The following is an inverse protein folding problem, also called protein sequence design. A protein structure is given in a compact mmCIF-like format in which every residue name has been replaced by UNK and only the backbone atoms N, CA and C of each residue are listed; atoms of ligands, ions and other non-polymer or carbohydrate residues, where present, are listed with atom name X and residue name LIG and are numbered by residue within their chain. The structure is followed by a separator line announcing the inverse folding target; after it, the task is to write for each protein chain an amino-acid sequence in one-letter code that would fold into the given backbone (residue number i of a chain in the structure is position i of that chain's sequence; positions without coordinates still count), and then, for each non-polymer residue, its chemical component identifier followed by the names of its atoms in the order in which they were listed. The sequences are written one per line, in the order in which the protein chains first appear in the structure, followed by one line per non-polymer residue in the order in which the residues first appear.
data_IF_553683855426
#
_entry.id   IF_553683855426
#
_cell.length_a   1.000
_cell.length_b   1.000
_cell.length_c   1.000
_cell.angle_alpha   90.00
_cell.angle_beta   90.00
_cell.angle_gamma   90.00
#
_symmetry.space_group_name_H-M   'P 1'
#
loop_
_entity.id
_entity.type
_entity.pdbx_description
1 polymer ?
#
# COMPACT_ATOMS: atom_id res chain seq x y z
N UNK A 1 1.86 -17.80 3.69
CA UNK A 1 2.11 -17.30 5.44
C UNK A 1 1.36 -18.40 6.42
N UNK A 2 0.38 -19.27 6.29
CA UNK A 2 -0.12 -19.74 7.43
C UNK A 2 0.94 -21.15 7.02
N UNK A 3 0.87 -21.73 6.08
CA UNK A 3 2.08 -22.96 5.89
C UNK A 3 3.44 -22.64 6.36
N UNK A 4 4.25 -21.07 6.22
CA UNK A 4 5.57 -20.81 6.80
C UNK A 4 5.72 -21.11 8.47
N UNK A 5 4.27 -20.51 9.00
CA UNK A 5 3.73 -20.37 10.54
C UNK A 5 4.34 -21.72 11.26
N UNK A 6 3.41 -22.95 10.12
CA UNK A 6 3.84 -24.29 10.98
C UNK A 6 4.79 -24.79 10.60
N UNK A 7 5.73 -24.50 9.68
CA UNK A 7 7.16 -25.38 9.39
C UNK A 7 8.03 -24.66 10.35
N UNK A 8 7.39 -23.05 10.19
CA UNK A 8 8.38 -22.30 11.97
C UNK A 8 8.25 -23.49 12.89
N UNK A 9 6.99 -23.74 13.45
CA UNK A 9 6.74 -23.82 14.34
C UNK A 9 7.54 -25.60 14.65
N UNK A 10 6.91 -26.45 13.61
CA UNK A 10 7.80 -27.73 13.51
C UNK A 10 9.04 -27.57 13.87
N UNK A 11 9.77 -26.79 12.92
CA UNK A 11 11.09 -26.73 12.89
C UNK A 11 11.89 -26.46 14.37
N UNK A 12 10.91 -25.43 15.36
CA UNK A 12 11.12 -25.04 16.57
C UNK A 12 11.28 -26.44 17.66
N UNK A 13 10.77 -27.42 17.20
CA UNK A 13 10.35 -28.30 17.94
C UNK A 13 11.45 -29.03 18.44
N UNK A 14 11.91 -29.75 19.77
CA UNK A 14 12.85 -30.85 19.66
C UNK A 14 12.28 -32.44 19.34
N UNK A 15 13.19 -32.33 18.05
CA UNK A 15 12.60 -33.55 17.13
C UNK A 15 14.23 -34.26 16.61
N UNK A 16 14.00 -35.37 17.01
CA UNK A 16 15.03 -36.47 16.84
C UNK A 16 15.02 -36.57 15.47
N UNK A 17 14.35 -36.01 14.12
CA UNK A 17 14.82 -36.23 12.85
C UNK A 17 15.30 -35.51 12.33
N UNK A 18 15.45 -35.48 10.85
CA UNK A 18 16.59 -34.74 9.81
C UNK A 18 16.00 -33.31 9.76
N UNK A 19 16.05 -32.55 10.37
CA UNK A 19 15.82 -31.00 10.51
C UNK A 19 16.14 -29.88 8.86
N UNK A 20 16.62 -30.72 8.05
CA UNK A 20 17.34 -30.44 7.25
C UNK A 20 15.77 -30.38 5.93
N UNK A 21 14.96 -30.69 6.39
CA UNK A 21 13.55 -30.93 5.23
C UNK A 21 12.78 -30.25 5.68
N UNK A 22 12.62 -29.49 6.93
CA UNK A 22 11.88 -28.38 8.10
C UNK A 22 12.04 -27.00 7.35
N UNK A 23 13.72 -27.14 7.20
CA UNK A 23 15.04 -25.89 6.55
C UNK A 23 14.46 -25.58 5.21
N UNK A 24 14.53 -26.97 4.15
CA UNK A 24 14.44 -26.03 2.67
C UNK A 24 12.50 -26.02 2.91
N UNK A 25 11.92 -26.42 3.34
CA UNK A 25 10.84 -26.31 2.88
C UNK A 25 10.36 -24.47 3.35
N UNK A 26 11.25 -24.44 4.95
CA UNK A 26 10.78 -22.60 5.18
C UNK A 26 11.77 -22.02 4.35
N UNK A 27 12.64 -22.05 3.68
CA UNK A 27 13.74 -21.44 2.81
C UNK A 27 13.10 -21.15 1.55
N UNK A 28 12.26 -22.11 0.83
CA UNK A 28 11.24 -22.64 -0.41
C UNK A 28 10.31 -21.53 -0.16
N UNK A 29 9.67 -21.58 0.77
CA UNK A 29 8.27 -21.03 1.25
C UNK A 29 8.45 -19.05 1.34
N UNK A 30 9.69 -19.12 1.79
CA UNK A 30 10.14 -17.17 2.49
C UNK A 30 10.98 -17.03 1.45
N UNK A 31 11.00 -17.55 0.32
CA UNK A 31 11.62 -17.33 -0.91
C UNK A 31 10.22 -16.69 -2.03
N UNK A 32 9.65 -17.89 -2.01
CA UNK A 32 8.09 -17.54 -2.93
C UNK A 32 7.41 -16.45 -2.55
N UNK A 33 7.22 -16.50 -1.26
CA UNK A 33 5.88 -14.99 -0.92
C UNK A 33 6.90 -14.32 -0.87
N UNK A 34 8.35 -13.65 -0.64
CA UNK A 34 9.19 -12.70 -1.03
C UNK A 34 9.15 -12.28 -1.91
N UNK A 35 9.47 -13.45 -3.52
CA UNK A 35 9.33 -13.42 -5.07
C UNK A 35 7.84 -12.52 -5.25
N UNK A 36 6.80 -13.00 -4.74
CA UNK A 36 5.12 -12.30 -4.68
C UNK A 36 5.00 -11.46 -4.28
N UNK A 37 5.92 -10.68 -3.33
CA UNK A 37 5.84 -9.08 -2.28
C UNK A 37 6.51 -8.86 -3.47
N UNK A 38 8.06 -8.58 -4.35
CA UNK A 38 8.83 -8.23 -4.99
C UNK A 38 7.93 -7.75 -6.05
N UNK A 39 7.60 -9.21 -6.68
CA UNK A 39 6.49 -8.62 -8.13
C UNK A 39 5.18 -7.67 -7.77
N UNK A 40 4.41 -7.94 -6.61
CA UNK A 40 3.50 -6.76 -6.56
C UNK A 40 3.63 -5.64 -6.40
N UNK A 41 5.04 -5.08 -5.53
CA UNK A 41 5.76 -4.11 -5.62
C UNK A 41 6.14 -3.79 -6.61
N UNK A 42 6.81 -4.22 -7.98
CA UNK A 42 7.11 -3.86 -9.14
C UNK A 42 5.95 -3.38 -9.99
N UNK A 43 4.80 -4.45 -10.03
CA UNK A 43 3.70 -4.01 -10.61
C UNK A 43 3.00 -2.49 -10.43
N UNK A 44 3.19 -2.75 -8.70
CA UNK A 44 2.54 -0.89 -8.18
C UNK A 44 3.32 0.03 -8.74
N UNK A 45 4.51 0.14 -8.56
CA UNK A 45 5.27 1.03 -9.15
C UNK A 45 5.07 1.13 -10.49
N UNK A 46 4.89 0.36 -11.53
CA UNK A 46 4.08 0.48 -13.00
C UNK A 46 3.10 1.18 -12.92
N UNK A 47 1.90 0.62 -12.13
CA UNK A 47 0.89 1.56 -12.26
C UNK A 47 1.09 3.38 -11.52
N UNK A 48 2.07 3.10 -11.19
CA UNK A 48 2.34 4.83 -10.67
C UNK A 48 3.04 5.47 -12.36
N UNK A 49 3.60 4.94 -12.82
CA UNK A 49 4.42 5.62 -13.69
C UNK A 49 3.53 5.95 -15.25
N UNK A 50 2.11 4.91 -15.00
CA UNK A 50 1.07 5.23 -16.19
C UNK A 50 0.70 6.86 -15.99
N UNK A 51 0.97 7.41 -17.34
CA UNK A 51 0.86 9.37 -17.22
C UNK A 51 -0.85 9.94 -16.93
N UNK A 52 -1.11 10.76 -17.04
CA UNK A 52 -2.13 11.75 -17.03
C UNK A 52 -3.13 11.45 -17.82
N UNK A 53 -4.22 10.27 -17.02
CA UNK A 53 -5.70 10.67 -18.30
C UNK A 53 -6.76 10.61 -17.13
N UNK A 54 -7.76 10.55 -17.76
CA UNK A 54 -9.27 11.30 -16.83
C UNK A 54 -9.06 9.99 -15.35
N UNK A 55 -9.04 8.39 -15.74
CA UNK A 55 -8.64 7.69 -14.29
C UNK A 55 -7.69 8.05 -13.26
N UNK A 56 -6.99 9.30 -13.67
CA UNK A 56 -6.15 9.50 -12.56
C UNK A 56 -6.13 8.82 -10.72
N UNK A 57 -7.20 9.79 -10.20
CA UNK A 57 -7.67 9.23 -9.42
C UNK A 57 -7.89 8.62 -8.52
N UNK A 58 -8.69 7.34 -9.45
CA UNK A 58 -8.90 6.27 -9.40
C UNK A 58 -7.64 5.52 -9.34
N UNK A 59 -7.13 5.27 -10.12
CA UNK A 59 -5.51 4.61 -10.25
C UNK A 59 -4.65 5.08 -8.65
N UNK A 60 -4.47 6.26 -8.69
CA UNK A 60 -3.88 7.02 -7.79
C UNK A 60 -4.67 6.26 -6.32
N UNK A 61 -5.50 5.79 -5.87
CA UNK A 61 -6.40 5.48 -4.82
C UNK A 61 -6.58 4.21 -5.01
N UNK A 62 -6.56 3.21 -5.83
CA UNK A 62 -6.12 1.66 -5.95
C UNK A 62 -4.57 1.74 -5.40
N UNK A 63 -3.68 2.08 -6.31
CA UNK A 63 -2.23 2.49 -6.04
C UNK A 63 -1.69 1.97 -4.62
N UNK A 64 -2.51 3.21 -3.92
CA UNK A 64 -2.51 3.56 -2.45
C UNK A 64 -2.94 2.98 -1.52
N UNK A 65 -4.50 1.68 -1.99
CA UNK A 65 -4.63 0.74 -0.58
C UNK A 65 -3.94 -0.37 -0.92
N UNK A 66 -3.93 -0.71 -2.49
CA UNK A 66 -2.94 -1.93 -2.46
C UNK A 66 -1.34 -1.37 -2.05
N UNK A 67 -0.88 -0.58 -1.76
CA UNK A 67 0.54 -0.38 -1.21
C UNK A 67 0.19 -0.47 0.02
N UNK A 68 -0.38 -0.07 1.03
CA UNK A 68 -1.19 -0.06 2.20
C UNK A 68 -1.73 -1.85 2.22
N UNK A 69 -2.15 -2.41 1.83
CA UNK A 69 -2.31 -3.45 1.89
C UNK A 69 -0.80 -4.49 1.88
N UNK A 70 -0.15 -4.30 0.79
CA UNK A 70 1.16 -4.90 0.51
C UNK A 70 2.20 -4.52 1.70
N UNK A 71 2.20 -3.58 2.29
CA UNK A 71 3.29 -2.88 3.20
C UNK A 71 2.95 -4.01 4.52
N UNK A 72 1.56 -3.67 4.99
CA UNK A 72 1.19 -4.77 5.72
C UNK A 72 1.28 -5.89 6.02
N UNK A 73 1.37 -6.97 4.29
CA UNK A 73 1.69 -8.16 4.26
C UNK A 73 3.20 -8.28 4.33
N UNK A 74 4.33 -7.70 3.88
CA UNK A 74 5.55 -7.65 4.56
C UNK A 74 5.78 -7.47 5.74
N UNK A 75 4.88 -6.69 6.63
CA UNK A 75 5.00 -6.29 8.18
C UNK A 75 4.97 -7.56 8.66
N UNK A 76 3.74 -8.10 8.65
CA UNK A 76 3.26 -9.59 8.99
C UNK A 76 4.64 -10.56 8.44
N UNK A 77 4.76 -10.90 7.40
CA UNK A 77 5.75 -11.84 7.05
C UNK A 77 7.75 -11.48 7.83
N UNK A 78 7.92 -9.94 8.02
CA UNK A 78 8.91 -9.71 8.30
C UNK A 78 8.96 -10.08 10.04
N UNK A 79 7.79 -9.64 10.84
CA UNK A 79 7.31 -9.76 12.67
C UNK A 79 7.56 -11.57 12.59
N UNK A 80 7.12 -12.25 11.50
CA UNK A 80 7.11 -13.64 11.87
C UNK A 80 8.44 -14.43 11.57
N UNK A 81 9.24 -14.24 10.46
CA UNK A 81 10.50 -13.93 10.20
C UNK A 81 11.48 -13.60 11.69
N UNK A 82 11.52 -12.31 12.09
CA UNK A 82 12.39 -11.94 13.31
C UNK A 82 11.76 -12.58 14.59
N UNK A 83 10.37 -13.19 14.84
CA UNK A 83 10.21 -13.98 15.38
C UNK A 83 10.89 -15.20 15.76
N UNK A 84 10.82 -15.79 14.59
CA UNK A 84 11.69 -17.44 14.24
C UNK A 84 13.03 -17.00 14.69
N UNK A 85 13.53 -15.84 13.96
CA UNK A 85 15.19 -15.72 14.55
C UNK A 85 15.47 -15.65 15.67
N UNK A 86 14.95 -15.10 16.51
CA UNK A 86 14.92 -15.32 18.09
C UNK A 86 14.72 -16.34 18.58
N UNK A 87 14.07 -16.76 18.37
CA UNK A 87 13.82 -18.75 18.90
C UNK A 87 14.93 -19.35 18.48
N UNK A 88 15.50 -19.30 17.32
CA UNK A 88 16.32 -20.08 16.73
C UNK A 88 17.98 -19.57 17.66
N UNK A 89 17.98 -18.27 17.73
CA UNK A 89 19.32 -17.81 18.55
C UNK A 89 19.24 -18.58 20.08
N UNK A 90 18.02 -18.49 20.51
CA UNK A 90 17.73 -18.92 21.96
C UNK A 90 17.99 -19.96 22.05
N UNK A 91 17.53 -20.83 21.46
CA UNK A 91 17.94 -22.36 21.01
C UNK A 91 19.28 -22.71 21.16
N UNK A 92 20.40 -22.07 20.31
CA UNK A 92 21.45 -22.50 20.14
C UNK A 92 22.04 -21.53 21.42
N UNK A 93 21.69 -20.90 21.97
CA UNK A 93 22.21 -20.03 23.11
C UNK A 93 22.26 -20.72 24.44
N UNK A 94 21.03 -21.47 24.49
CA UNK A 94 20.65 -22.17 25.74
C UNK A 94 21.06 -23.70 26.00
N UNK A 95 21.83 -24.32 24.36
CA UNK A 95 22.99 -25.36 24.27
C UNK A 95 24.38 -25.64 24.55
N UNK A 96 24.43 -24.15 25.44
CA UNK A 96 25.95 -23.49 25.46
C UNK A 96 26.11 -23.67 27.25
N UNK A 97 24.77 -24.06 27.68
CA UNK A 97 25.01 -23.57 29.32
C UNK A 97 24.58 -24.98 30.08
N UNK A 98 25.47 -25.71 30.18
CA UNK A 98 25.51 -26.79 30.64
C UNK A 98 26.05 -26.71 32.23
N UNK A 99 25.44 -25.62 32.81
CA UNK A 99 25.32 -25.07 34.28
C UNK A 99 24.80 -24.30 34.73
N UNK A 100 23.63 -24.44 34.79
CA UNK A 100 23.02 -23.29 35.83
C UNK A 100 21.50 -24.20 36.22
N UNK A 101 21.64 -25.31 37.17
CA UNK A 101 20.91 -25.36 38.27
C UNK A 101 19.03 -25.55 37.91
N UNK A 102 18.56 -26.57 38.30
CA UNK A 102 17.44 -27.08 38.78
C UNK A 102 16.56 -25.53 39.55
N UNK A 103 16.21 -24.37 39.01
CA UNK A 103 15.28 -23.77 39.25
C UNK A 103 13.60 -24.06 38.75
N UNK A 104 12.40 -24.69 39.01
CA UNK A 104 11.31 -25.04 38.88
C UNK A 104 10.72 -24.77 39.67
N UNK A 105 11.23 -23.11 39.80
CA UNK A 105 9.77 -21.78 39.99
C UNK A 105 10.01 -20.45 39.71
N UNK A 106 8.93 -19.61 39.01
CA UNK A 106 8.73 -18.63 38.74
C UNK A 106 8.68 -18.32 37.44
N UNK A 107 7.46 -18.14 36.81
CA UNK A 107 7.05 -16.27 35.79
C UNK A 107 6.95 -17.08 34.65
N UNK A 108 6.05 -17.31 34.00
CA UNK A 108 5.41 -17.12 32.47
C UNK A 108 5.67 -15.74 32.58
N UNK A 109 6.94 -14.95 31.45
CA UNK A 109 6.36 -13.43 30.70
C UNK A 109 6.85 -13.69 29.31
N UNK A 110 5.63 -14.42 28.64
CA UNK A 110 5.71 -14.60 27.18
C UNK A 110 5.44 -12.93 27.00
N UNK A 111 5.50 -12.11 26.20
CA UNK A 111 4.79 -10.38 26.00
C UNK A 111 5.36 -9.27 26.54
N UNK A 112 6.43 -8.89 25.56
CA UNK A 112 6.66 -7.71 25.59
C UNK A 112 6.48 -7.31 24.26
N UNK A 113 5.64 -6.94 23.53
CA UNK A 113 5.36 -6.56 21.99
C UNK A 113 5.22 -5.17 22.29
N UNK A 114 6.92 -4.38 22.15
CA UNK A 114 6.50 -3.24 21.39
C UNK A 114 7.59 -2.65 20.79
N UNK A 115 8.57 -3.22 20.51
CA UNK A 115 9.58 -2.36 20.20
C UNK A 115 10.17 -3.28 18.52
N UNK A 116 9.07 -3.12 17.61
CA UNK A 116 9.24 -3.82 16.16
C UNK A 116 10.10 -2.61 15.65
N UNK A 117 10.18 -1.25 15.86
CA UNK A 117 11.15 -0.44 14.49
C UNK A 117 12.55 -0.18 15.03
N UNK A 118 12.91 -0.92 16.27
CA UNK A 118 14.80 -0.67 16.62
C UNK A 118 15.36 -2.17 16.02
N UNK A 119 15.18 -2.70 15.38
CA UNK A 119 15.55 -3.69 14.37
C UNK A 119 16.52 -3.53 13.30
N UNK A 120 17.04 -2.79 13.17
CA UNK A 120 17.67 -2.17 11.94
C UNK A 120 19.02 -3.34 12.98
N UNK A 121 19.48 -4.37 11.85
CA UNK A 121 20.46 -5.15 12.55
C UNK A 121 22.25 -4.61 11.94
N UNK A 122 22.59 -4.24 13.16
CA UNK A 122 23.70 -3.86 13.63
C UNK A 122 24.99 -4.63 13.20
N UNK A 123 25.77 -4.59 11.72
CA UNK A 123 26.96 -5.63 11.79
C UNK A 123 27.79 -6.72 12.50
N UNK A 124 27.84 -5.70 13.91
CA UNK A 124 28.16 -5.81 15.01
C UNK A 124 27.88 -8.03 15.75
N UNK A 125 26.50 -7.90 15.55
CA UNK A 125 25.44 -9.00 16.18
C UNK A 125 25.99 -10.29 15.03
N UNK A 126 26.44 -9.79 13.41
CA UNK A 126 26.32 -10.97 12.86
C UNK A 126 27.57 -11.46 13.43
N UNK A 127 28.86 -10.89 13.62
CA UNK A 127 30.16 -11.44 13.71
C UNK A 127 30.39 -12.11 15.14
N UNK A 128 29.31 -12.02 16.06
CA UNK A 128 29.35 -13.12 17.30
C UNK A 128 29.10 -14.35 17.22
N UNK A 129 28.12 -15.02 16.26
CA UNK A 129 27.53 -16.02 16.08
C UNK A 129 28.28 -17.24 15.60
N UNK A 130 29.59 -16.62 15.42
CA UNK A 130 30.77 -17.95 14.50
C UNK A 130 31.38 -18.23 15.51
N UNK A 131 31.17 -18.90 16.69
CA UNK A 131 31.91 -19.25 17.99
C UNK A 131 31.53 -20.69 18.72
N UNK A 132 30.60 -21.65 18.26
CA UNK A 132 30.54 -22.81 18.84
C UNK A 132 30.36 -24.00 17.47
N UNK A 133 31.05 -24.80 17.78
CA UNK A 133 31.25 -25.79 16.18
C UNK A 133 30.48 -27.15 16.11
N UNK A 134 30.31 -27.53 14.97
CA UNK A 134 29.48 -28.91 14.65
C UNK A 134 28.21 -28.98 14.65
N UNK A 135 27.07 -28.70 15.37
CA UNK A 135 26.21 -28.38 15.23
C UNK A 135 25.27 -26.92 14.68
N UNK A 136 26.21 -26.41 15.12
CA UNK A 136 26.19 -25.10 14.12
C UNK A 136 25.94 -24.24 12.93
N UNK A 137 26.35 -25.51 11.99
CA UNK A 137 26.92 -24.89 10.68
C UNK A 137 25.96 -24.83 10.14
N UNK A 138 24.91 -25.75 9.91
CA UNK A 138 23.51 -26.05 9.41
C UNK A 138 22.69 -24.95 10.24
N UNK A 139 22.61 -24.72 11.55
CA UNK A 139 21.54 -23.60 11.95
C UNK A 139 22.30 -22.24 11.63
N UNK A 140 23.63 -22.02 11.37
CA UNK A 140 24.18 -21.00 10.93
C UNK A 140 23.61 -20.64 10.00
N UNK A 141 23.85 -21.30 8.68
CA UNK A 141 23.22 -21.02 7.31
C UNK A 141 21.84 -20.53 7.66
N UNK A 142 21.02 -21.58 8.37
CA UNK A 142 19.65 -20.95 8.61
C UNK A 142 19.30 -20.16 9.20
N UNK A 143 20.34 -19.61 10.21
CA UNK A 143 20.04 -17.60 10.56
C UNK A 143 20.67 -17.23 9.54
N UNK A 144 21.07 -17.04 8.84
CA UNK A 144 21.93 -16.71 7.76
C UNK A 144 21.08 -16.17 6.84
N UNK A 145 20.03 -17.13 6.19
CA UNK A 145 19.03 -16.89 5.15
C UNK A 145 17.51 -16.61 5.81
N UNK A 146 17.64 -16.52 7.00
CA UNK A 146 16.43 -16.12 7.54
C UNK A 146 16.56 -14.50 7.76
N UNK A 147 18.33 -13.70 8.48
CA UNK A 147 18.24 -12.60 8.26
C UNK A 147 18.25 -12.12 6.84
N UNK A 148 18.80 -12.46 6.04
CA UNK A 148 18.59 -12.03 4.50
C UNK A 148 17.13 -11.62 4.14
N UNK A 149 16.56 -12.67 4.43
CA UNK A 149 15.18 -12.66 3.57
C UNK A 149 14.69 -11.05 5.20
N UNK A 150 14.53 -11.11 6.39
CA UNK A 150 14.28 -9.81 7.04
C UNK A 150 14.76 -8.67 6.46
N UNK A 151 16.06 -8.99 6.08
CA UNK A 151 16.80 -7.24 5.04
C UNK A 151 15.76 -7.09 3.65
N UNK A 152 15.80 -7.88 3.32
CA UNK A 152 14.99 -7.95 2.08
C UNK A 152 13.57 -7.25 2.55
N UNK A 153 13.14 -7.72 3.13
CA UNK A 153 11.53 -7.33 3.62
C UNK A 153 11.59 -5.52 4.31
N UNK A 154 12.87 -5.40 4.75
CA UNK A 154 13.11 -3.91 5.04
C UNK A 154 13.29 -3.14 4.09
N UNK A 155 13.61 -3.39 2.93
CA UNK A 155 13.92 -2.75 1.31
C UNK A 155 12.06 -2.85 0.69
N UNK A 156 11.69 -3.80 0.94
CA UNK A 156 10.21 -3.83 0.25
C UNK A 156 9.44 -2.72 1.02
N UNK A 157 9.43 -2.50 2.11
CA UNK A 157 8.09 -1.97 3.16
C UNK A 157 8.93 -0.48 3.09
N UNK A 158 10.53 -0.15 2.62
CA UNK A 158 10.92 1.31 2.36
C UNK A 158 10.49 1.84 1.24
N UNK A 159 10.01 0.89 0.64
CA UNK A 159 9.79 1.06 -1.34
C UNK A 159 8.54 1.07 -0.93
N UNK A 160 7.78 0.72 -0.47
CA UNK A 160 6.62 0.64 -0.42
C UNK A 160 5.88 1.71 0.51
N UNK A 161 6.73 2.52 1.08
CA UNK A 161 6.70 3.82 2.06
C UNK A 161 6.37 5.08 1.84
N UNK A 162 6.96 5.29 0.03
CA UNK A 162 7.08 6.23 -0.53
C UNK A 162 5.50 6.34 -1.33
N UNK A 163 5.23 5.24 -1.44
CA UNK A 163 3.58 5.12 -2.18
C UNK A 163 2.43 5.53 -0.88
N UNK A 164 2.93 5.30 0.02
CA UNK A 164 1.50 5.05 1.25
C UNK A 164 1.96 6.81 2.16
N UNK A 165 2.95 7.25 2.29
CA UNK A 165 3.32 8.58 2.91
C UNK A 165 1.92 9.52 2.96
N UNK A 166 1.96 9.42 1.13
CA UNK A 166 0.97 10.74 0.82
C UNK A 166 -0.61 10.51 1.57
N UNK A 167 -1.00 9.04 2.73
CA UNK A 167 -2.15 9.29 2.70
C UNK A 167 -2.45 9.84 4.79
N UNK A 168 -2.93 10.83 4.77
CA UNK A 168 -3.74 11.32 5.87
C UNK A 168 -4.22 10.09 6.15
N UNK A 169 -4.46 9.75 7.95
CA UNK A 169 -5.93 9.02 8.13
C UNK A 169 -6.92 8.85 7.19
N UNK A 170 -7.75 7.71 6.69
CA UNK A 170 -8.26 6.63 5.99
C UNK A 170 -9.91 7.68 5.80
N UNK A 171 -10.10 8.40 6.89
CA UNK A 171 -10.81 9.18 7.25
C UNK A 171 -11.10 10.41 5.98
N UNK A 172 -9.89 10.94 5.89
CA UNK A 172 -9.17 12.38 5.17
C UNK A 172 -9.52 12.17 3.55
N UNK A 173 -10.06 10.92 3.14
CA UNK A 173 -10.30 10.82 1.91
C UNK A 173 -11.96 10.56 1.36
N UNK A 174 -12.19 10.23 1.95
CA UNK A 174 -13.86 10.33 2.10
C UNK A 174 -14.13 11.84 1.97
N UNK A 175 -13.83 12.68 2.83
CA UNK A 175 -14.05 14.19 3.13
C UNK A 175 -13.44 14.69 1.68
N UNK A 176 -12.44 14.48 1.38
CA UNK A 176 -11.56 15.27 -0.13
C UNK A 176 -12.47 14.94 -1.43
N UNK A 177 -13.12 13.70 -1.69
CA UNK A 177 -13.68 13.31 -2.72
C UNK A 177 -14.78 13.44 -2.60
N UNK A 178 -15.70 13.40 -1.22
CA UNK A 178 -17.59 13.97 -1.44
C UNK A 178 -17.33 15.60 -1.82
N UNK A 179 -16.26 16.30 -0.82
CA UNK A 179 -15.69 17.96 -1.56
C UNK A 179 -15.28 18.23 -2.88
N UNK A 180 -14.85 17.07 -3.52
CA UNK A 180 -14.22 17.58 -5.04
C UNK A 180 -15.89 16.87 -6.27
N UNK A 181 -16.36 16.18 -5.72
CA UNK A 181 -17.77 15.29 -5.91
C UNK A 181 -18.64 17.11 -5.86
N UNK A 182 -18.73 17.44 -4.70
CA UNK A 182 -19.64 18.65 -4.63
C UNK A 182 -19.19 19.77 -5.06
N UNK A 183 -18.05 20.36 -5.11
CA UNK A 183 -17.51 21.16 -6.25
C UNK A 183 -17.78 21.22 -7.33
N UNK A 184 -17.30 19.56 -8.05
CA UNK A 184 -17.78 19.63 -9.83
C UNK A 184 -19.46 19.25 -9.71
N UNK A 185 -20.48 18.74 -8.95
CA UNK A 185 -21.89 19.45 -8.96
C UNK A 185 -22.04 20.55 -9.10
N UNK A 186 -21.45 21.58 -8.06
CA UNK A 186 -21.81 22.97 -8.04
C UNK A 186 -21.76 23.43 -9.24
N UNK A 187 -20.58 23.26 -10.38
CA UNK A 187 -20.02 23.70 -11.00
C UNK A 187 -21.22 23.50 -12.49
N UNK A 188 -21.37 22.18 -12.13
CA UNK A 188 -22.28 21.83 -13.57
C UNK A 188 -23.84 22.29 -13.10
N UNK A 189 -24.09 22.91 -11.79
CA UNK A 189 -25.56 23.46 -11.73
C UNK A 189 -25.36 24.71 -12.03
N UNK A 190 -24.27 25.43 -11.94
CA UNK A 190 -23.74 26.97 -12.83
C UNK A 190 -24.10 26.67 -14.21
N UNK A 191 -23.38 25.75 -14.79
CA UNK A 191 -23.75 25.41 -16.38
C UNK A 191 -24.63 25.40 -16.45
N UNK A 192 -25.96 24.98 -15.99
CA UNK A 192 -27.09 24.26 -16.27
C UNK A 192 -27.98 25.37 -16.30
N UNK A 193 -27.78 26.51 -15.06
CA UNK A 193 -28.28 27.73 -14.56
C UNK A 193 -27.99 29.10 -15.74
N UNK A 194 -27.11 28.98 -16.34
CA UNK A 194 -26.34 29.29 -17.48
C UNK A 194 -27.31 29.21 -18.98
N UNK A 195 -27.25 27.87 -18.72
CA UNK A 195 -28.32 27.33 -19.85
C UNK A 195 -29.62 27.97 -20.06
N UNK A 196 -30.27 27.60 -19.10
CA UNK A 196 -31.76 27.85 -18.94
C UNK A 196 -31.83 29.51 -18.75
N UNK A 197 -30.87 30.27 -18.01
CA UNK A 197 -30.82 32.09 -18.23
C UNK A 197 -31.06 32.28 -19.74
N UNK A 198 -29.98 31.62 -20.75
CA UNK A 198 -29.58 31.86 -21.77
C UNK A 198 -31.14 31.22 -22.89
N UNK A 199 -31.67 29.98 -22.50
CA UNK A 199 -33.12 29.86 -23.27
C UNK A 199 -33.92 30.44 -23.27
N UNK A 200 -34.17 31.14 -21.84
CA UNK A 200 -35.30 31.56 -21.43
C UNK A 200 -35.09 33.36 -22.43
N UNK A 201 -34.01 33.64 -22.55
CA UNK A 201 -33.88 34.70 -23.59
C UNK A 201 -34.61 34.86 -25.08
N UNK A 202 -34.36 33.20 -25.28
CA UNK A 202 -35.26 33.08 -26.22
C UNK A 202 -35.23 33.92 -27.71
N UNK A 203 -34.70 33.00 -28.22
CA UNK A 203 -34.34 33.57 -30.13
C UNK A 203 -35.08 33.73 -30.42
N UNK A 204 -36.13 32.52 -30.13
CA UNK A 204 -37.49 33.23 -31.01
C UNK A 204 -38.21 34.41 -30.57
N UNK A 205 -37.63 35.31 -29.58
CA UNK A 205 -37.95 36.72 -29.37
C UNK A 205 -37.44 37.56 -30.04
N UNK A 206 -35.92 37.55 -30.56
CA UNK A 206 -35.20 38.13 -30.92
C UNK A 206 -35.23 38.27 -32.47
N UNK A 207 -36.05 37.05 -33.15
CA UNK A 207 -36.36 36.57 -34.78
C UNK A 207 -37.65 37.45 -34.75
N UNK A 208 -38.55 37.37 -33.77
CA UNK A 208 -39.76 38.41 -33.72
C UNK A 208 -39.68 39.67 -34.02
N UNK A 209 -39.02 39.92 -32.73
CA UNK A 209 -38.94 41.86 -32.62
C UNK A 209 -38.05 42.00 -34.17
N UNK A 210 -36.89 41.34 -34.99
CA UNK A 210 -35.64 41.72 -36.09
C UNK A 210 -37.33 41.87 -37.64
N UNK A 211 -38.24 40.54 -37.22
CA UNK A 211 -39.43 40.83 -38.28
C UNK A 211 -40.13 42.07 -38.40
N UNK A 212 -40.73 42.50 -36.89
CA UNK A 212 -41.45 43.25 -36.60
C UNK A 212 -41.10 44.65 -37.36
N UNK A 213 -39.98 45.19 -36.72
CA UNK A 213 -38.78 46.20 -37.42
C UNK A 213 -38.84 46.36 -38.76
N UNK A 214 -38.35 45.22 -39.38
CA UNK A 214 -38.02 45.22 -40.75
C UNK A 214 -39.72 45.47 -42.00
N UNK A 215 -40.90 45.03 -41.11
CA UNK A 215 -41.92 45.21 -41.37
C UNK A 215 -42.61 46.45 -41.43
N UNK A 216 -42.14 47.09 -40.18
CA UNK A 216 -42.49 48.92 -40.00
C UNK A 216 -41.35 49.74 -41.30
N UNK A 217 -40.22 49.24 -41.38
CA UNK A 217 -39.66 49.82 -42.20
C UNK A 217 -40.52 49.87 -43.39
N UNK A 218 -40.28 48.50 -44.17
CA UNK A 218 -41.45 48.63 -44.95
C UNK A 218 -42.41 49.57 -45.38
N UNK A 219 -43.41 49.77 -44.36
CA UNK A 219 -44.67 50.80 -44.21
C UNK A 219 -44.25 51.66 -44.38
N UNK A 220 -43.01 52.64 -43.96
CA UNK A 220 -42.48 53.77 -43.29
C UNK A 220 -42.52 54.14 -44.71
N UNK A 221 -41.40 53.26 -45.76
CA UNK A 221 -41.25 53.79 -47.27
C UNK A 221 -42.42 53.57 -47.78
N UNK A 222 -43.29 52.98 -47.59
CA UNK A 222 -44.58 52.74 -48.93
C UNK A 222 -45.36 53.86 -48.24
N UNK A 223 -45.74 54.47 -46.83
CA UNK A 223 -45.91 55.90 -46.70
C UNK A 223 -45.28 57.16 -47.21
N UNK A 224 -43.81 57.27 -47.34
CA UNK A 224 -43.59 58.32 -47.59
C UNK A 224 -43.87 58.18 -49.32
N UNK A 225 -43.50 56.89 -49.83
CA UNK A 225 -43.65 56.92 -51.18
C UNK A 225 -45.01 57.34 -51.97
N UNK A 226 -46.00 57.37 -50.76
CA UNK A 226 -47.44 57.98 -51.39
C UNK A 226 -47.59 59.13 -51.15
N UNK A 227 -46.99 59.58 -50.17
CA UNK A 227 -47.02 61.09 -50.16
C UNK A 227 -46.26 61.88 -50.76
N UNK A 228 -44.68 61.43 -51.43
CA UNK A 228 -43.74 62.34 -52.13
C UNK A 228 -44.26 61.76 -53.66
N UNK A 229 -44.76 61.06 -53.98
CA UNK A 229 -44.90 60.60 -55.26
C UNK A 229 -46.24 60.31 -55.35
#
# INVERSE_FOLDING_TARGET
MVELAKAHAKALMPSFGDGKEDQLTIEGLTQEITALLRKSEKQLKRLAAAGPSEDSNVRKNVQRSLATDLQNLSMELRKKQSTYLKRLRQQKEGQDGDDLEMNLNGGRSIIDDDNLDDMVFNEHQMAKLKKSEAVTVEREQEIQQVVESVNELAQIMKDLSVLVIDQGTIVDRIDYNIQNVATTVEEGLKQLQKADRTQKRGGMVMCATVLVIMCAVMLVLLILKTILF
#
